data_IF_887689888030
#
_entry.id   IF_887689888030
#
_cell.length_a   1.000
_cell.length_b   1.000
_cell.length_c   1.000
_cell.angle_alpha   90.00
_cell.angle_beta   90.00
_cell.angle_gamma   90.00
#
_symmetry.space_group_name_H-M   'P 1'
#
loop_
_entity.id
_entity.type
_entity.pdbx_description
1 polymer ?
#
# COMPACT_ATOMS: atom_id res chain seq x y z
N UNK A 1 -19.81 16.67 63.23
CA UNK A 1 -20.57 17.50 62.66
C UNK A 1 -20.53 18.21 61.47
N UNK A 2 -20.62 18.27 60.11
CA UNK A 2 -20.19 19.13 59.10
C UNK A 2 -21.07 20.39 59.13
N UNK A 3 -20.60 21.55 59.33
CA UNK A 3 -21.21 23.07 59.27
C UNK A 3 -21.75 23.21 57.77
N UNK A 4 -20.53 22.87 56.76
CA UNK A 4 -20.78 22.78 55.48
C UNK A 4 -21.71 22.53 54.52
N UNK A 5 -22.46 21.36 55.28
CA UNK A 5 -23.41 20.67 54.44
C UNK A 5 -24.12 21.30 54.06
N UNK A 6 -24.86 22.41 54.88
CA UNK A 6 -26.10 23.05 55.24
C UNK A 6 -25.96 24.53 53.99
N UNK A 7 -24.55 25.01 54.02
CA UNK A 7 -23.97 25.67 52.94
C UNK A 7 -24.44 25.72 51.80
N UNK A 8 -23.76 24.60 51.08
CA UNK A 8 -23.80 23.90 49.61
C UNK A 8 -25.09 23.91 49.49
N UNK A 9 -26.12 23.27 50.43
CA UNK A 9 -27.13 22.50 49.71
C UNK A 9 -27.92 23.52 48.78
N UNK A 10 -27.87 24.57 48.78
CA UNK A 10 -28.75 25.52 47.77
C UNK A 10 -27.77 25.44 46.64
N UNK A 11 -26.85 25.53 46.89
CA UNK A 11 -26.13 25.74 45.51
C UNK A 11 -25.80 24.06 44.66
N UNK A 12 -25.59 23.27 45.47
CA UNK A 12 -25.71 22.23 44.39
C UNK A 12 -27.04 21.46 44.01
N UNK A 13 -27.93 22.08 44.69
CA UNK A 13 -29.85 21.88 44.40
C UNK A 13 -30.15 22.68 43.00
N UNK A 14 -29.62 24.07 43.02
CA UNK A 14 -29.26 25.45 41.95
C UNK A 14 -28.66 24.74 40.68
N UNK A 15 -27.55 24.07 40.67
CA UNK A 15 -26.70 23.52 39.84
C UNK A 15 -27.12 22.39 39.29
N UNK A 16 -27.62 21.29 40.28
CA UNK A 16 -28.69 20.58 39.53
C UNK A 16 -30.09 20.41 38.72
N UNK A 17 -30.31 21.75 39.05
CA UNK A 17 -31.85 22.38 38.97
C UNK A 17 -31.23 23.14 37.18
N UNK A 18 -30.38 23.84 36.96
CA UNK A 18 -29.77 23.75 35.71
C UNK A 18 -29.19 23.17 35.31
N UNK A 19 -28.49 22.11 35.55
CA UNK A 19 -28.11 21.46 34.56
C UNK A 19 -29.53 20.22 33.89
N UNK A 20 -30.03 20.11 34.69
CA UNK A 20 -31.52 19.70 34.12
C UNK A 20 -32.38 20.60 33.49
N UNK A 21 -32.52 21.33 33.77
CA UNK A 21 -33.11 22.45 32.53
C UNK A 21 -31.99 22.47 31.16
N UNK A 22 -30.86 22.53 30.95
CA UNK A 22 -30.21 22.68 30.37
C UNK A 22 -30.15 21.26 29.34
N UNK A 23 -30.16 19.76 30.07
CA UNK A 23 -30.49 18.67 29.44
C UNK A 23 -31.77 18.55 29.08
N UNK A 24 -32.71 18.80 29.89
CA UNK A 24 -34.22 18.83 29.34
C UNK A 24 -34.46 19.60 27.97
N UNK A 25 -34.13 20.50 28.03
CA UNK A 25 -33.53 21.56 26.55
C UNK A 25 -33.03 20.76 25.46
N UNK A 26 -31.55 20.14 26.15
CA UNK A 26 -30.79 19.53 24.99
C UNK A 26 -31.61 18.11 24.58
N UNK A 27 -32.26 17.76 24.99
CA UNK A 27 -33.33 16.49 24.36
C UNK A 27 -34.70 17.10 23.31
N UNK A 28 -34.18 18.15 22.91
CA UNK A 28 -35.20 18.46 21.94
C UNK A 28 -34.91 17.38 20.50
N UNK A 29 -36.05 16.66 20.42
CA UNK A 29 -36.10 15.96 19.27
C UNK A 29 -35.13 15.83 18.25
N UNK A 30 -33.87 15.84 18.17
CA UNK A 30 -32.80 15.63 17.42
C UNK A 30 -33.24 13.72 16.92
N UNK A 31 -34.53 14.19 15.74
CA UNK A 31 -34.07 12.70 14.89
C UNK A 31 -32.84 12.17 14.93
N UNK A 32 -32.82 10.36 15.33
CA UNK A 32 -32.23 9.61 14.98
C UNK A 32 -31.10 9.99 13.94
N UNK A 33 -32.10 10.40 12.87
CA UNK A 33 -31.39 10.57 11.34
C UNK A 33 -30.20 11.15 11.41
N UNK A 34 -30.46 12.19 12.07
CA UNK A 34 -28.79 13.37 12.05
C UNK A 34 -27.54 12.74 12.60
N UNK A 35 -28.03 11.69 13.61
CA UNK A 35 -26.65 10.87 14.10
C UNK A 35 -25.88 10.33 13.04
N UNK A 36 -27.12 9.63 12.11
CA UNK A 36 -26.55 8.45 10.95
C UNK A 36 -26.25 9.37 9.99
N UNK A 37 -26.66 10.56 9.56
CA UNK A 37 -26.35 11.52 8.39
C UNK A 37 -25.29 11.88 8.63
N UNK A 38 -24.54 12.14 10.24
CA UNK A 38 -23.10 12.89 10.63
C UNK A 38 -22.14 11.61 10.59
N UNK A 39 -22.61 10.24 10.86
CA UNK A 39 -22.01 8.81 10.33
C UNK A 39 -21.64 8.58 9.44
N UNK A 40 -22.76 8.62 8.40
CA UNK A 40 -22.09 8.31 7.26
C UNK A 40 -21.43 9.46 6.62
N UNK A 41 -21.57 10.79 6.58
CA UNK A 41 -20.52 11.62 5.97
C UNK A 41 -18.95 11.78 6.66
N UNK A 42 -19.23 11.39 7.75
CA UNK A 42 -17.96 11.08 9.09
C UNK A 42 -16.99 9.84 8.46
N UNK A 43 -17.70 8.84 8.10
CA UNK A 43 -17.25 7.54 7.36
C UNK A 43 -17.03 7.91 6.48
N UNK A 44 -17.68 8.22 5.06
CA UNK A 44 -17.39 8.62 3.85
C UNK A 44 -16.26 9.31 3.48
N UNK A 45 -15.84 10.42 4.42
CA UNK A 45 -14.83 11.01 4.63
C UNK A 45 -13.29 10.95 5.55
N UNK A 46 -13.39 9.84 6.14
CA UNK A 46 -12.59 9.72 7.22
C UNK A 46 -12.23 8.15 6.94
N UNK A 47 -12.76 7.56 6.57
CA UNK A 47 -12.77 5.91 5.89
C UNK A 47 -11.30 6.21 4.93
N UNK A 48 -11.72 6.52 4.10
CA UNK A 48 -10.52 6.75 2.80
C UNK A 48 -9.18 8.04 3.58
N UNK A 49 -9.24 8.49 4.42
CA UNK A 49 -8.28 9.15 5.06
C UNK A 49 -7.37 7.96 6.15
N UNK A 50 -8.31 7.39 6.61
CA UNK A 50 -7.49 6.58 7.02
C UNK A 50 -7.13 4.85 6.74
N UNK A 51 -7.68 4.49 5.70
CA UNK A 51 -7.55 3.61 4.50
C UNK A 51 -6.52 4.23 3.17
N UNK A 52 -5.49 4.50 4.19
CA UNK A 52 -4.33 5.09 3.37
C UNK A 52 -3.15 3.59 3.26
N UNK A 53 -3.89 2.63 3.31
CA UNK A 53 -3.57 1.32 2.53
C UNK A 53 -3.54 0.68 1.59
N UNK A 54 -2.86 1.38 0.59
CA UNK A 54 -2.53 0.35 -0.52
C UNK A 54 -3.52 -0.28 -1.45
N UNK A 55 -4.72 -0.08 -1.52
CA UNK A 55 -5.49 -0.89 -1.91
C UNK A 55 -5.64 -0.79 -3.44
N UNK A 56 -4.81 -1.52 -4.16
CA UNK A 56 -5.32 -2.52 -5.57
C UNK A 56 -6.51 -1.26 -6.32
N UNK A 57 -6.47 -0.17 -6.42
CA UNK A 57 -7.26 0.21 -7.88
C UNK A 57 -5.89 0.49 -8.98
N UNK A 58 -6.57 -0.46 -10.07
CA UNK A 58 -6.20 -1.09 -11.09
C UNK A 58 -6.66 0.71 -12.10
N UNK A 59 -6.17 1.37 -12.12
CA UNK A 59 -5.89 2.66 -13.23
C UNK A 59 -5.72 2.26 -14.35
N UNK A 60 -7.02 2.10 -15.58
CA UNK A 60 -6.07 1.98 -16.92
C UNK A 60 -5.54 3.34 -17.31
N UNK A 61 -4.05 2.63 -17.76
CA UNK A 61 -3.31 3.90 -18.50
C UNK A 61 -2.66 5.52 -18.11
N UNK A 62 -1.27 5.66 -18.02
CA UNK A 62 -0.93 6.66 -18.27
C UNK A 62 -0.05 7.46 -17.16
N UNK A 63 0.77 6.34 -15.99
CA UNK A 63 1.67 6.75 -15.71
C UNK A 63 2.77 5.78 -15.91
N UNK A 64 3.23 5.80 -17.17
CA UNK A 64 4.46 5.58 -17.64
C UNK A 64 5.44 7.07 -16.80
N UNK A 65 6.12 6.89 -15.87
CA UNK A 65 6.93 7.63 -15.87
C UNK A 65 8.23 7.14 -16.16
N UNK A 66 8.31 7.48 -17.84
CA UNK A 66 9.36 7.78 -18.82
C UNK A 66 10.80 7.97 -18.26
N UNK A 67 11.25 6.90 -17.33
CA UNK A 67 12.86 7.06 -16.55
C UNK A 67 13.31 7.21 -17.94
N UNK A 68 13.77 8.78 -17.95
CA UNK A 68 15.06 8.96 -19.39
C UNK A 68 16.12 8.74 -18.85
N UNK A 69 16.49 7.73 -18.68
CA UNK A 69 17.81 7.74 -18.11
C UNK A 69 18.19 6.15 -18.50
N UNK A 70 19.19 6.13 -18.60
CA UNK A 70 19.85 4.45 -18.66
C UNK A 70 19.57 3.41 -17.49
N UNK A 71 18.92 2.66 -18.52
CA UNK A 71 18.27 1.26 -18.01
C UNK A 71 19.43 0.09 -18.21
N UNK A 72 19.17 -0.61 -17.05
CA UNK A 72 20.13 -1.76 -17.84
C UNK A 72 19.21 -2.77 -17.01
N UNK A 73 19.26 -4.23 -17.96
CA UNK A 73 18.24 -5.40 -17.74
C UNK A 73 19.14 -6.81 -17.32
N UNK A 74 18.44 -7.16 -15.88
CA UNK A 74 19.01 -8.01 -15.03
C UNK A 74 18.08 -9.45 -15.37
N UNK A 75 18.61 -10.83 -15.66
CA UNK A 75 18.68 -11.69 -15.73
C UNK A 75 18.08 -12.75 -14.20
N UNK A 76 16.99 -12.68 -13.83
CA UNK A 76 16.95 -13.45 -12.68
C UNK A 76 16.65 -14.73 -12.72
N UNK A 77 17.15 -16.14 -12.32
CA UNK A 77 16.87 -17.22 -12.86
C UNK A 77 16.74 -18.05 -11.60
N UNK A 78 16.38 -19.25 -11.29
CA UNK A 78 16.29 -20.42 -10.35
C UNK A 78 14.85 -19.59 -9.54
N UNK A 79 14.16 -19.29 -9.91
CA UNK A 79 12.61 -18.49 -9.43
C UNK A 79 11.64 -19.62 -9.34
N UNK A 80 11.35 -19.73 -7.99
CA UNK A 80 9.99 -20.35 -7.76
C UNK A 80 8.90 -20.75 -9.29
N UNK A 81 8.32 -21.63 -9.04
CA UNK A 81 7.08 -22.04 -10.00
C UNK A 81 5.77 -21.06 -9.41
N UNK A 82 5.41 -20.36 -8.21
CA UNK A 82 4.82 -19.70 -7.71
C UNK A 82 5.19 -18.31 -7.45
N UNK A 83 6.76 -17.92 -8.04
CA UNK A 83 6.76 -16.39 -8.11
C UNK A 83 6.08 -15.63 -9.61
N UNK A 84 5.62 -14.67 -8.82
CA UNK A 84 4.72 -13.92 -9.68
C UNK A 84 5.75 -12.87 -9.94
N UNK A 85 4.84 -11.81 -10.84
CA UNK A 85 5.70 -10.61 -11.54
C UNK A 85 6.14 -9.86 -10.20
N UNK A 86 4.75 -9.35 -9.78
CA UNK A 86 4.54 -8.77 -8.52
C UNK A 86 5.53 -9.01 -7.58
N UNK A 87 5.78 -10.15 -7.06
CA UNK A 87 6.26 -10.36 -6.25
C UNK A 87 8.21 -10.27 -6.05
N UNK A 88 8.60 -10.04 -7.23
CA UNK A 88 9.84 -9.94 -7.76
C UNK A 88 9.97 -8.86 -7.92
N UNK A 89 9.03 -8.00 -8.41
CA UNK A 89 9.03 -6.65 -8.59
C UNK A 89 9.24 -5.77 -6.81
N UNK A 90 8.18 -6.44 -6.14
CA UNK A 90 8.56 -5.91 -4.49
C UNK A 90 10.00 -6.36 -4.03
N UNK A 91 10.66 -7.66 -4.35
CA UNK A 91 11.61 -7.74 -3.70
C UNK A 91 12.73 -6.87 -4.50
N UNK A 92 12.73 -7.05 -5.81
CA UNK A 92 14.07 -5.74 -6.38
C UNK A 92 13.64 -4.10 -6.15
N UNK A 93 12.51 -3.67 -6.05
CA UNK A 93 12.36 -2.59 -5.35
C UNK A 93 12.88 -2.14 -4.11
N UNK A 94 13.02 -3.30 -2.92
CA UNK A 94 13.50 -3.03 -1.65
C UNK A 94 15.43 -2.16 -2.10
N UNK A 95 15.62 -2.69 -3.23
CA UNK A 95 17.31 -2.16 -3.49
C UNK A 95 17.75 -1.14 -4.41
N UNK A 96 16.25 -1.07 -5.30
CA UNK A 96 16.33 0.42 -6.17
C UNK A 96 15.25 0.28 -6.98
N UNK A 97 15.70 1.19 -8.16
CA UNK A 97 14.08 1.60 -9.27
C UNK A 97 13.91 0.43 -10.15
N UNK A 98 12.79 -0.21 -10.10
CA UNK A 98 12.27 -1.06 -10.77
C UNK A 98 11.35 -0.66 -12.08
N UNK A 99 11.94 -0.59 -13.14
CA UNK A 99 11.04 -0.11 -14.56
C UNK A 99 10.34 -1.25 -15.33
N UNK A 100 10.56 -2.56 -15.14
CA UNK A 100 9.99 -3.67 -15.63
C UNK A 100 10.65 -5.07 -15.24
N UNK A 101 9.16 -6.27 -15.28
CA UNK A 101 9.52 -7.61 -15.04
C UNK A 101 8.78 -8.03 -16.01
N UNK A 102 9.43 -9.27 -16.46
CA UNK A 102 9.25 -9.83 -17.39
C UNK A 102 9.56 -11.36 -16.91
N UNK A 103 8.35 -12.60 -16.50
CA UNK A 103 8.84 -13.81 -16.29
C UNK A 103 8.09 -14.63 -17.25
N UNK A 104 9.08 -15.24 -17.50
CA UNK A 104 9.35 -16.40 -18.75
C UNK A 104 8.01 -17.73 -18.29
N UNK A 105 7.50 -17.48 -19.21
CA UNK A 105 5.95 -18.87 -18.93
C UNK A 105 6.57 -19.73 -20.50
N UNK A 106 6.25 -21.08 -20.22
CA UNK A 106 6.11 -21.52 -21.59
C UNK A 106 4.97 -21.81 -21.76
N UNK A 107 5.05 -21.62 -22.79
CA UNK A 107 3.98 -21.28 -24.14
C UNK A 107 2.65 -22.80 -24.24
N UNK A 108 3.79 -23.99 -24.16
CA UNK A 108 2.85 -24.69 -24.52
C UNK A 108 2.17 -26.08 -23.37
N UNK A 109 2.92 -25.37 -21.85
CA UNK A 109 2.36 -25.82 -20.72
C UNK A 109 1.72 -24.77 -19.66
N UNK A 110 1.93 -23.52 -20.15
CA UNK A 110 1.61 -22.48 -19.11
C UNK A 110 2.28 -22.54 -17.87
N UNK A 111 3.10 -23.71 -18.03
CA UNK A 111 3.88 -23.49 -16.77
C UNK A 111 5.24 -22.28 -16.71
N UNK A 112 5.29 -21.82 -15.61
CA UNK A 112 6.77 -20.98 -15.36
C UNK A 112 7.64 -21.30 -15.71
N UNK A 113 8.98 -20.76 -16.07
CA UNK A 113 9.99 -21.74 -16.82
C UNK A 113 11.14 -21.26 -15.13
N UNK A 114 10.60 -20.73 -14.33
CA UNK A 114 11.64 -20.20 -13.34
C UNK A 114 12.47 -18.88 -13.55
N UNK A 115 12.80 -18.07 -14.34
CA UNK A 115 13.23 -17.33 -15.14
C UNK A 115 12.90 -16.12 -15.35
N UNK A 116 13.36 -15.47 -15.63
CA UNK A 116 12.92 -13.86 -16.36
C UNK A 116 13.72 -12.62 -16.27
N UNK A 117 12.98 -11.67 -16.78
CA UNK A 117 13.97 -10.51 -16.82
C UNK A 117 13.47 -9.20 -16.06
N UNK A 118 14.33 -8.33 -15.63
CA UNK A 118 14.31 -7.01 -14.78
C UNK A 118 14.94 -6.23 -15.17
N UNK A 119 14.21 -5.12 -15.65
CA UNK A 119 14.35 -3.99 -16.22
C UNK A 119 14.66 -2.74 -15.00
N UNK A 120 15.89 -2.78 -14.73
CA UNK A 120 16.29 -1.72 -13.52
C UNK A 120 16.85 -0.05 -14.11
N UNK A 121 17.02 0.76 -13.01
CA UNK A 121 18.11 1.77 -13.44
C UNK A 121 19.23 1.23 -13.30
N UNK A 122 20.35 1.44 -14.64
CA UNK A 122 21.34 1.09 -14.53
C UNK A 122 22.42 1.39 -13.40
N UNK A 123 22.44 2.25 -12.54
CA UNK A 123 23.22 2.84 -11.53
C UNK A 123 22.73 1.46 -10.57
N UNK A 124 21.58 1.00 -9.94
CA UNK A 124 21.03 0.24 -9.16
C UNK A 124 21.29 -1.28 -9.64
N UNK A 125 21.94 -1.40 -10.59
CA UNK A 125 22.01 -2.70 -11.22
C UNK A 125 22.74 -3.84 -10.94
N UNK A 126 24.22 -3.23 -11.13
CA UNK A 126 25.47 -3.79 -9.95
C UNK A 126 25.32 -4.34 -8.45
N UNK A 127 24.44 -3.31 -7.64
CA UNK A 127 24.09 -3.76 -5.98
C UNK A 127 23.02 -4.54 -6.36
N UNK A 128 21.84 -4.28 -7.03
CA UNK A 128 21.10 -5.60 -7.26
C UNK A 128 21.74 -6.43 -7.53
N UNK A 129 22.21 -6.96 -8.10
CA UNK A 129 23.01 -8.14 -8.58
C UNK A 129 23.80 -8.61 -7.80
N UNK A 130 25.14 -7.98 -6.75
CA UNK A 130 25.48 -8.29 -5.55
C UNK A 130 24.27 -8.62 -4.62
N UNK A 131 23.58 -8.38 -4.27
CA UNK A 131 22.40 -8.27 -3.16
C UNK A 131 21.98 -9.35 -3.33
N UNK A 132 20.89 -9.76 -4.50
CA UNK A 132 20.01 -10.79 -4.57
C UNK A 132 20.79 -12.00 -5.41
N UNK A 133 21.35 -11.70 -5.52
CA UNK A 133 22.57 -13.26 -6.15
C UNK A 133 22.80 -14.09 -5.51
N UNK A 134 22.71 -15.35 -5.23
CA UNK A 134 22.31 -16.50 -3.99
C UNK A 134 21.39 -16.12 -3.35
N UNK A 135 20.72 -14.99 -2.92
CA UNK A 135 19.04 -14.95 -2.37
C UNK A 135 18.51 -15.72 -1.88
N UNK A 136 17.65 -16.56 -1.40
CA UNK A 136 17.09 -17.70 -0.87
C UNK A 136 15.83 -17.42 -1.02
N UNK A 137 15.05 -17.17 -1.52
CA UNK A 137 13.58 -16.99 -1.83
C UNK A 137 12.47 -18.24 -2.18
N UNK A 138 11.71 -18.13 -1.39
CA UNK A 138 10.89 -19.36 -1.01
C UNK A 138 11.52 -20.56 -1.81
N UNK A 139 12.63 -20.74 -0.87
CA UNK A 139 13.13 -22.24 -0.70
C UNK A 139 14.08 -22.37 -1.63
N UNK A 140 14.33 -21.59 -2.27
CA UNK A 140 15.46 -21.51 -3.92
C UNK A 140 16.02 -20.39 -3.64
N UNK A 141 17.39 -20.83 -4.06
CA UNK A 141 18.49 -19.40 -3.87
C UNK A 141 18.34 -18.91 -5.88
N UNK A 142 18.78 -17.44 -5.73
CA UNK A 142 17.68 -16.77 -6.99
C UNK A 142 19.37 -16.55 -7.36
N UNK A 143 19.12 -16.86 -9.06
CA UNK A 143 20.30 -16.29 -9.92
C UNK A 143 20.40 -15.03 -10.35
N UNK A 144 21.00 -14.05 -9.69
CA UNK A 144 21.07 -12.48 -10.54
C UNK A 144 22.30 -12.33 -11.41
N UNK A 145 21.94 -12.00 -12.70
CA UNK A 145 23.41 -11.70 -13.23
C UNK A 145 22.40 -10.74 -14.21
N UNK A 146 23.87 -9.70 -15.06
CA UNK A 146 23.74 -8.79 -15.77
C UNK A 146 23.15 -9.35 -16.98
N UNK A 147 21.96 -9.37 -17.43
CA UNK A 147 21.23 -10.03 -18.86
C UNK A 147 22.28 -9.23 -20.04
N UNK A 148 22.34 -10.40 -20.94
CA UNK A 148 22.37 -9.59 -22.74
C UNK A 148 22.06 -9.67 -23.17
N UNK A 149 20.67 -8.23 -22.80
CA UNK A 149 19.64 -8.04 -23.85
C UNK A 149 20.23 -8.30 -25.24
N UNK A 150 18.99 -9.55 -26.10
CA UNK A 150 18.65 -9.15 -27.32
C UNK A 150 17.75 -7.72 -27.53
N UNK A 151 18.54 -7.40 -28.23
CA UNK A 151 17.75 -6.12 -28.73
C UNK A 151 16.32 -6.53 -29.56
N UNK A 152 15.46 -5.96 -28.86
CA UNK A 152 13.60 -6.08 -28.84
C UNK A 152 13.56 -5.17 -30.01
N UNK A 153 14.33 -5.27 -31.55
CA UNK A 153 14.11 -4.91 -32.44
C UNK A 153 13.01 -4.18 -32.99
N UNK A 154 11.84 -3.78 -31.99
CA UNK A 154 10.81 -3.47 -31.91
C UNK A 154 10.16 -1.83 -31.72
N UNK A 155 11.37 -0.77 -31.80
CA UNK A 155 11.11 0.96 -31.80
C UNK A 155 10.80 0.63 -33.57
N UNK A 156 9.21 0.28 -33.78
CA UNK A 156 8.43 0.40 -34.50
C UNK A 156 8.43 1.65 -35.18
N UNK A 157 9.09 1.52 -36.59
CA UNK A 157 8.38 2.53 -37.95
C UNK A 157 8.28 4.23 -37.71
#
# INVERSE_FOLDING_TARGET
MLPTLRASLPYTLALAVLVYFIFSFFTLNISPAWFVVIGVVLAGVLVPVLLDTKGAAVSPMADVQEFTGDTATLYVGNLPYRANEDAVKELFANYGAVKNVRLMKDRQTGRRRGFGFVEVAAKDAAKMINKLNDFEFQERTLKVREAKERQDEDNAE
#
